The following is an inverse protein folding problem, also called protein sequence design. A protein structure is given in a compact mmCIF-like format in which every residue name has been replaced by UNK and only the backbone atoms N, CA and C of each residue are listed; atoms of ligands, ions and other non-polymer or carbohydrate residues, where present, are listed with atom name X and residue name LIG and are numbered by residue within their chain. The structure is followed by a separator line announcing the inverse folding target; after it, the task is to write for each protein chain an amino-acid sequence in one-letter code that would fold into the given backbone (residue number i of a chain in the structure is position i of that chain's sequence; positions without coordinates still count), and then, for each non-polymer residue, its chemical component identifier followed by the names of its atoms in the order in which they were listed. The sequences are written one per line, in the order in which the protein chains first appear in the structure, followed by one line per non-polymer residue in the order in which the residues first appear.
data_IF_833811546580
#
_entry.id   IF_833811546580
#
_cell.length_a   1.000
_cell.length_b   1.000
_cell.length_c   1.000
_cell.angle_alpha   90.00
_cell.angle_beta   90.00
_cell.angle_gamma   90.00
#
_symmetry.space_group_name_H-M   'P 1'
#
loop_
_entity.id
_entity.type
_entity.pdbx_description
1 polymer ?
#
# COMPACT_ATOMS: atom_id res chain seq x y z
N UNK A 1 -1.06 63.57 -53.44
CA UNK A 1 -1.72 62.49 -53.98
C UNK A 1 -2.55 61.20 -53.00
N UNK A 2 -3.76 61.18 -52.55
CA UNK A 2 -4.61 60.20 -51.89
C UNK A 2 -3.90 59.23 -52.37
N UNK A 3 -3.76 57.74 -50.81
CA UNK A 3 -4.13 56.81 -50.90
C UNK A 3 -4.10 56.27 -49.74
N UNK A 4 -5.28 55.73 -49.07
CA UNK A 4 -5.63 55.16 -47.90
C UNK A 4 -5.42 53.07 -48.26
N UNK A 5 -5.36 53.22 -47.21
CA UNK A 5 -5.21 51.25 -46.78
C UNK A 5 -5.34 51.03 -45.80
N UNK A 6 -6.67 50.49 -45.91
CA UNK A 6 -7.97 49.89 -45.15
C UNK A 6 -7.32 48.36 -44.24
N UNK A 7 -7.99 48.67 -42.89
CA UNK A 7 -7.61 47.69 -42.03
C UNK A 7 -7.65 46.04 -42.73
N UNK A 8 -7.30 45.07 -41.69
CA UNK A 8 -7.88 43.99 -42.13
C UNK A 8 -7.46 43.43 -40.31
N UNK A 9 -8.22 43.27 -39.26
CA UNK A 9 -8.14 42.92 -37.96
C UNK A 9 -8.29 41.29 -38.35
N UNK A 10 -7.69 40.41 -38.12
CA UNK A 10 -7.84 38.78 -38.31
C UNK A 10 -7.76 38.22 -36.55
N UNK A 11 -9.32 38.29 -35.98
CA UNK A 11 -9.18 37.89 -34.99
C UNK A 11 -9.25 36.04 -34.73
N UNK A 12 -8.09 35.94 -34.89
CA UNK A 12 -8.12 34.70 -34.39
C UNK A 12 -8.67 33.64 -32.99
N UNK A 13 -9.69 33.40 -32.98
CA UNK A 13 -10.71 33.01 -32.11
C UNK A 13 -9.69 31.72 -31.59
N UNK A 14 -8.65 31.37 -30.38
CA UNK A 14 -8.56 30.34 -30.33
C UNK A 14 -9.51 29.62 -29.75
N UNK A 15 -9.81 28.60 -30.03
CA UNK A 15 -10.57 27.45 -29.57
C UNK A 15 -9.95 26.39 -28.96
N UNK A 16 -9.75 26.33 -27.96
CA UNK A 16 -8.75 24.92 -26.70
C UNK A 16 -9.61 24.06 -27.08
N UNK A 17 -8.99 23.39 -28.04
CA UNK A 17 -9.32 21.97 -28.49
C UNK A 17 -9.05 21.11 -26.66
N UNK A 18 -10.27 20.93 -25.74
CA UNK A 18 -9.76 20.04 -24.87
C UNK A 18 -9.53 18.65 -25.52
N UNK A 19 -8.52 18.01 -25.71
CA UNK A 19 -8.20 16.43 -25.71
C UNK A 19 -8.85 15.93 -24.50
N UNK A 20 -10.33 15.61 -24.59
CA UNK A 20 -10.96 14.27 -23.82
C UNK A 20 -9.82 13.40 -24.40
N UNK A 21 -9.22 13.18 -22.77
CA UNK A 21 -8.75 11.75 -22.87
C UNK A 21 -9.82 10.60 -22.29
N UNK A 22 -10.26 9.76 -24.12
CA UNK A 22 -11.06 9.19 -23.71
C UNK A 22 -10.50 8.16 -23.17
N UNK A 23 -9.81 7.93 -22.71
CA UNK A 23 -9.28 6.81 -21.15
C UNK A 23 -9.25 6.98 -19.61
N UNK A 24 -9.61 8.44 -19.68
CA UNK A 24 -9.39 8.74 -17.72
C UNK A 24 -10.88 8.33 -17.12
N UNK A 25 -11.34 8.06 -16.44
CA UNK A 25 -12.35 8.46 -15.28
C UNK A 25 -12.79 9.69 -15.25
N UNK A 26 -14.34 9.35 -15.74
CA UNK A 26 -15.23 10.39 -15.08
C UNK A 26 -14.15 11.05 -13.50
N UNK A 27 -15.13 12.34 -13.14
CA UNK A 27 -14.51 12.66 -12.28
C UNK A 27 -15.29 11.67 -11.11
N UNK A 28 -16.55 11.77 -10.79
CA UNK A 28 -17.21 10.63 -10.05
C UNK A 28 -16.61 9.64 -10.40
N UNK A 29 -16.40 8.38 -10.92
CA UNK A 29 -15.82 7.27 -11.10
C UNK A 29 -14.16 7.24 -10.27
N UNK A 30 -13.25 8.76 -10.66
CA UNK A 30 -12.41 8.31 -10.31
C UNK A 30 -12.49 8.83 -8.48
N UNK A 31 -13.57 9.66 -8.18
CA UNK A 31 -13.84 9.68 -6.61
C UNK A 31 -14.13 8.81 -5.87
N UNK A 32 -14.99 8.08 -6.52
CA UNK A 32 -15.60 6.81 -5.99
C UNK A 32 -13.92 5.39 -6.36
N UNK A 33 -13.39 5.71 -7.31
CA UNK A 33 -11.74 4.66 -7.27
C UNK A 33 -11.23 5.30 -5.94
N UNK A 34 -10.90 6.87 -5.76
CA UNK A 34 -9.82 6.92 -4.39
C UNK A 34 -10.58 6.64 -3.13
N UNK A 35 -12.00 6.82 -2.67
CA UNK A 35 -12.30 6.14 -1.81
C UNK A 35 -12.77 4.65 -1.24
N UNK A 36 -12.89 3.93 -2.59
CA UNK A 36 -13.08 2.78 -2.84
C UNK A 36 -11.82 2.01 -2.16
N UNK A 37 -10.48 2.57 -2.58
CA UNK A 37 -9.18 2.23 -2.19
C UNK A 37 -8.79 2.70 -1.12
N UNK A 38 -9.19 4.05 -0.28
CA UNK A 38 -8.93 4.20 1.10
C UNK A 38 -9.52 3.32 1.76
N UNK A 39 -10.77 2.65 1.96
CA UNK A 39 -11.54 2.21 2.40
C UNK A 39 -10.91 0.50 2.24
N UNK A 40 -10.58 0.13 1.37
CA UNK A 40 -10.39 -1.19 0.99
C UNK A 40 -8.65 -1.35 1.79
N UNK A 41 -7.51 0.20 1.55
CA UNK A 41 -6.88 -0.32 2.28
C UNK A 41 -6.17 -0.17 3.52
N UNK A 42 -8.12 0.54 4.37
CA UNK A 42 -7.98 0.57 5.78
C UNK A 42 -8.61 -0.83 6.44
N UNK A 43 -8.60 -1.86 5.49
CA UNK A 43 -9.43 -3.16 5.91
C UNK A 43 -10.84 -3.21 5.99
N UNK A 44 -11.51 -1.95 5.60
CA UNK A 44 -13.22 -2.22 5.14
C UNK A 44 -13.59 -2.60 3.74
N UNK A 45 -13.26 -3.76 3.92
CA UNK A 45 -13.02 -4.22 2.17
C UNK A 45 -15.01 -4.24 1.85
N UNK A 46 -15.92 -4.82 2.66
CA UNK A 46 -16.96 -4.65 3.01
C UNK A 46 -17.86 -3.48 2.02
N UNK A 47 -17.37 -2.58 2.98
CA UNK A 47 -17.33 -1.23 2.31
C UNK A 47 -17.24 -0.52 1.51
N UNK A 48 -15.66 -0.99 0.97
CA UNK A 48 -15.03 -0.44 -0.44
C UNK A 48 -15.87 -0.91 -1.31
N UNK A 49 -16.48 -1.94 -1.40
CA UNK A 49 -17.56 -2.69 -2.53
C UNK A 49 -17.98 -1.66 -3.22
N UNK A 50 -19.17 -1.06 -2.92
CA UNK A 50 -19.93 0.10 -3.69
C UNK A 50 -19.40 1.59 -4.15
N UNK A 51 -18.31 1.42 -4.24
CA UNK A 51 -17.37 2.33 -4.71
C UNK A 51 -16.28 2.11 -5.54
N UNK A 52 -15.93 0.53 -4.98
CA UNK A 52 -15.20 -0.13 -6.07
C UNK A 52 -15.62 -0.34 -7.39
N UNK A 53 -17.57 -0.65 -7.34
CA UNK A 53 -18.36 -0.81 -8.55
C UNK A 53 -18.39 -0.03 -8.85
N UNK A 54 -18.34 1.35 -9.01
CA UNK A 54 -18.77 2.62 -9.87
C UNK A 54 -17.40 2.71 -10.61
N UNK A 55 -16.30 2.36 -10.13
CA UNK A 55 -14.51 2.45 -10.81
C UNK A 55 -14.58 1.19 -11.75
N UNK A 56 -14.89 0.12 -11.31
CA UNK A 56 -14.69 -0.86 -12.64
C UNK A 56 -15.91 -1.24 -13.47
N UNK A 57 -16.91 -0.48 -13.12
CA UNK A 57 -17.89 -0.38 -14.35
C UNK A 57 -17.71 0.81 -15.40
N UNK A 58 -17.16 1.60 -14.62
CA UNK A 58 -16.56 2.43 -15.63
C UNK A 58 -15.29 1.98 -16.53
N UNK A 59 -14.62 0.94 -16.33
CA UNK A 59 -13.71 0.58 -17.08
C UNK A 59 -12.32 0.41 -16.47
N UNK A 60 -11.90 0.75 -15.22
CA UNK A 60 -10.54 0.91 -14.02
C UNK A 60 -10.32 -0.70 -13.93
N UNK A 61 -9.57 -1.10 -14.50
CA UNK A 61 -8.77 -2.28 -14.44
C UNK A 61 -8.12 -2.53 -12.63
N UNK A 62 -7.86 -1.61 -12.11
CA UNK A 62 -7.45 -2.24 -11.00
C UNK A 62 -8.22 -1.95 -9.72
N UNK A 63 -9.96 -1.53 -10.21
CA UNK A 63 -11.16 -1.19 -9.59
C UNK A 63 -11.53 -2.37 -9.58
N UNK A 64 -11.25 -2.64 -10.73
CA UNK A 64 -12.38 -4.40 -10.73
C UNK A 64 -11.39 -5.06 -10.28
N UNK A 65 -10.12 -5.54 -10.32
CA UNK A 65 -9.21 -6.44 -9.11
C UNK A 65 -9.20 -6.22 -7.86
N UNK A 66 -9.60 -4.87 -7.46
CA UNK A 66 -9.99 -4.98 -5.69
C UNK A 66 -11.14 -5.24 -5.57
N UNK A 67 -12.21 -5.21 -6.46
CA UNK A 67 -13.56 -5.37 -6.18
C UNK A 67 -13.65 -7.00 -6.53
N UNK A 68 -13.09 -7.59 -7.25
CA UNK A 68 -12.88 -9.18 -6.89
C UNK A 68 -12.11 -9.55 -5.95
N UNK A 69 -11.47 -9.00 -4.97
CA UNK A 69 -10.60 -9.68 -3.84
C UNK A 69 -11.86 -8.82 -2.64
N UNK A 70 -12.45 -7.97 -3.03
CA UNK A 70 -13.46 -7.52 -1.93
C UNK A 70 -14.33 -8.33 -1.58
N UNK A 71 -15.30 -8.70 -2.90
CA UNK A 71 -16.40 -9.24 -2.88
C UNK A 71 -16.24 -10.82 -2.91
N UNK A 72 -15.03 -11.20 -3.30
CA UNK A 72 -14.68 -12.41 -3.50
C UNK A 72 -15.47 -13.17 -5.03
N UNK A 73 -15.64 -11.72 -5.92
CA UNK A 73 -16.01 -12.13 -7.23
C UNK A 73 -15.14 -12.91 -8.29
N UNK A 74 -15.17 -13.69 -8.44
CA UNK A 74 -14.58 -14.52 -9.85
C UNK A 74 -14.82 -13.74 -11.50
N UNK A 75 -15.92 -13.36 -11.53
CA UNK A 75 -16.35 -12.58 -12.58
C UNK A 75 -15.46 -11.44 -12.66
N UNK A 76 -15.53 -10.88 -11.77
CA UNK A 76 -14.69 -9.53 -11.92
C UNK A 76 -12.83 -9.36 -12.03
N UNK A 77 -12.29 -10.52 -11.73
CA UNK A 77 -11.29 -10.86 -11.81
C UNK A 77 -11.12 -11.42 -13.13
N UNK A 78 -12.13 -11.97 -13.79
CA UNK A 78 -12.16 -12.41 -14.96
C UNK A 78 -12.15 -11.34 -15.90
N UNK A 79 -12.71 -10.52 -15.62
CA UNK A 79 -12.83 -9.26 -16.68
C UNK A 79 -11.58 -8.34 -16.33
N UNK A 80 -10.82 -8.11 -15.14
CA UNK A 80 -9.30 -8.02 -15.17
C UNK A 80 -8.54 -8.32 -15.93
N UNK A 81 -8.28 -9.77 -16.04
CA UNK A 81 -7.35 -10.38 -16.52
C UNK A 81 -7.90 -10.36 -18.05
N UNK A 82 -9.10 -9.90 -18.69
CA UNK A 82 -9.27 -10.29 -20.16
C UNK A 82 -8.81 -8.59 -20.18
N UNK A 83 -8.40 -7.56 -19.62
CA UNK A 83 -7.73 -6.40 -19.91
C UNK A 83 -6.78 -6.55 -19.49
N UNK A 84 -5.75 -7.59 -19.09
CA UNK A 84 -4.33 -7.57 -19.00
C UNK A 84 -3.61 -6.92 -17.28
N UNK A 85 -4.54 -7.35 -16.69
CA UNK A 85 -4.24 -7.24 -15.28
C UNK A 85 -4.35 -8.81 -14.66
N UNK A 86 -2.74 -8.74 -14.40
CA UNK A 86 -1.50 -9.97 -14.62
C UNK A 86 -1.94 -10.93 -13.11
N UNK A 87 -2.30 -10.13 -12.26
CA UNK A 87 -2.51 -10.37 -10.50
C UNK A 87 -4.21 -11.50 -10.86
N UNK A 88 -4.88 -10.62 -11.39
CA UNK A 88 -6.47 -11.63 -11.78
C UNK A 88 -6.18 -12.49 -12.55
N UNK A 89 -5.04 -12.67 -13.46
CA UNK A 89 -4.56 -14.14 -14.30
C UNK A 89 -4.48 -15.22 -13.37
N UNK A 90 -3.33 -14.59 -12.61
CA UNK A 90 -2.80 -15.69 -11.85
C UNK A 90 -3.37 -16.18 -10.48
N UNK A 91 -4.50 -15.43 -9.94
CA UNK A 91 -5.38 -15.66 -9.13
C UNK A 91 -6.48 -16.29 -9.53
N UNK A 92 -7.20 -16.64 -11.03
CA UNK A 92 -8.28 -17.52 -11.65
C UNK A 92 -7.22 -18.66 -11.83
N UNK A 93 -5.71 -18.72 -12.01
CA UNK A 93 -5.11 -19.89 -11.85
C UNK A 93 -5.53 -20.53 -10.93
N UNK A 94 -5.42 -20.50 -9.67
CA UNK A 94 -5.12 -21.01 -8.60
C UNK A 94 -7.18 -21.15 -8.24
N UNK A 95 -7.46 -20.49 -8.52
CA UNK A 95 -9.04 -20.87 -8.35
C UNK A 95 -9.35 -22.17 -9.14
N UNK A 96 -9.15 -21.89 -10.52
CA UNK A 96 -8.74 -23.07 -11.53
C UNK A 96 -8.56 -24.32 -10.80
N UNK A 97 -7.12 -24.92 -10.10
CA UNK A 97 -6.96 -25.57 -10.21
C UNK A 97 -8.17 -26.48 -9.12
N UNK A 98 -8.21 -25.27 -8.14
CA UNK A 98 -8.96 -26.10 -6.79
C UNK A 98 -10.20 -26.27 -7.23
N UNK A 99 -11.13 -25.50 -8.02
CA UNK A 99 -12.25 -25.69 -8.58
C UNK A 99 -13.15 -26.33 -9.35
N UNK A 100 -12.22 -26.55 -10.25
CA UNK A 100 -12.91 -27.48 -12.08
C UNK A 100 -13.28 -26.54 -12.79
N UNK A 101 -13.57 -25.25 -12.32
CA UNK A 101 -14.73 -24.05 -13.31
C UNK A 101 -13.70 -22.82 -13.73
N UNK A 102 -13.35 -23.34 -14.73
CA UNK A 102 -12.68 -22.53 -15.88
C UNK A 102 -13.73 -21.87 -17.03
N UNK A 103 -13.32 -20.59 -16.75
CA UNK A 103 -14.13 -20.28 -18.18
C UNK A 103 -12.73 -20.93 -19.23
N UNK A 104 -13.74 -21.17 -20.74
CA UNK A 104 -13.10 -21.90 -21.87
C UNK A 104 -11.88 -20.53 -21.77
N UNK A 105 -10.50 -21.06 -22.53
CA UNK A 105 -9.68 -20.49 -22.11
C UNK A 105 -8.58 -20.91 -21.22
N UNK A 106 -8.87 -20.67 -19.83
CA UNK A 106 -7.88 -19.92 -18.45
C UNK A 106 -7.12 -20.86 -18.25
N UNK A 107 -6.77 -22.44 -18.80
CA UNK A 107 -5.68 -23.09 -18.30
C UNK A 107 -3.93 -22.73 -18.46
N UNK A 108 -4.10 -21.42 -19.58
CA UNK A 108 -2.75 -20.92 -19.51
C UNK A 108 -2.77 -19.31 -19.46
N UNK A 109 -3.50 -19.10 -18.26
CA UNK A 109 -3.49 -18.03 -17.43
C UNK A 109 -1.88 -17.00 -17.38
N UNK A 110 -1.41 -18.24 -16.83
CA UNK A 110 -0.26 -17.77 -15.86
C UNK A 110 1.04 -17.59 -17.18
N UNK A 111 1.09 -18.15 -18.55
CA UNK A 111 1.88 -18.25 -19.33
C UNK A 111 1.78 -16.77 -20.58
N UNK A 112 0.34 -16.85 -19.90
CA UNK A 112 -0.57 -14.96 -20.79
C UNK A 112 0.31 -14.15 -19.88
N UNK A 113 -0.27 -14.00 -18.26
CA UNK A 113 0.56 -12.92 -17.62
C UNK A 113 1.59 -12.95 -17.89
N UNK A 114 2.98 -14.26 -17.89
CA UNK A 114 3.85 -13.68 -18.41
C UNK A 114 4.15 -13.32 -19.74
N UNK A 115 3.65 -14.02 -20.22
CA UNK A 115 4.07 -13.24 -21.81
C UNK A 115 3.70 -11.36 -21.96
N UNK A 116 2.26 -10.91 -20.95
CA UNK A 116 2.34 -9.80 -20.81
C UNK A 116 3.62 -9.05 -20.26
N UNK A 117 3.94 -9.37 -19.05
CA UNK A 117 4.36 -8.55 -18.01
C UNK A 117 5.67 -8.49 -18.91
N UNK A 118 6.64 -9.77 -19.57
CA UNK A 118 7.87 -10.15 -20.11
C UNK A 118 8.58 -9.19 -20.74
N UNK A 119 7.50 -8.12 -21.52
CA UNK A 119 8.36 -6.93 -22.44
C UNK A 119 8.10 -6.06 -21.90
N UNK A 120 7.04 -5.85 -20.97
CA UNK A 120 7.25 -4.52 -20.03
C UNK A 120 8.45 -4.44 -19.20
N UNK A 121 8.86 -5.53 -18.72
CA UNK A 121 9.77 -6.01 -17.63
C UNK A 121 11.34 -5.49 -18.50
N UNK A 122 11.61 -6.01 -19.61
CA UNK A 122 12.48 -5.44 -20.70
C UNK A 122 12.30 -4.42 -21.12
N UNK A 123 11.69 -3.39 -20.90
CA UNK A 123 11.24 -2.10 -21.25
C UNK A 123 11.73 -1.21 -19.70
N UNK A 124 11.77 -2.04 -18.77
CA UNK A 124 12.38 -0.91 -17.41
C UNK A 124 10.84 -0.94 -16.60
N UNK A 125 9.73 -1.31 -16.87
CA UNK A 125 8.89 -1.50 -15.44
C UNK A 125 8.83 -2.26 -14.48
N UNK A 126 9.06 -1.25 -13.38
CA UNK A 126 9.30 -2.29 -11.88
C UNK A 126 8.44 -3.06 -11.53
N UNK A 127 7.17 -2.35 -11.79
CA UNK A 127 6.05 -3.40 -11.21
C UNK A 127 5.97 -4.80 -12.24
N UNK A 128 5.95 -4.38 -13.67
CA UNK A 128 6.10 -5.87 -14.28
C UNK A 128 7.30 -6.87 -13.80
N UNK A 129 8.35 -6.20 -13.37
CA UNK A 129 9.40 -6.86 -13.15
C UNK A 129 9.13 -7.86 -11.16
N UNK A 130 8.60 -6.74 -10.65
CA UNK A 130 8.17 -7.17 -9.71
C UNK A 130 6.61 -8.45 -9.41
N UNK A 131 6.06 -8.46 -10.86
CA UNK A 131 5.07 -9.61 -11.04
C UNK A 131 5.57 -10.79 -11.95
N UNK A 132 6.41 -10.58 -12.37
CA UNK A 132 7.05 -12.00 -12.63
C UNK A 132 7.58 -13.10 -11.17
N UNK A 133 8.16 -12.09 -10.30
CA UNK A 133 8.43 -13.17 -9.46
C UNK A 133 7.14 -14.25 -8.66
N UNK A 134 5.83 -13.51 -8.57
CA UNK A 134 5.14 -14.65 -8.04
C UNK A 134 5.06 -15.48 -9.39
N UNK A 135 5.02 -14.82 -10.51
CA UNK A 135 4.30 -15.64 -11.90
C UNK A 135 4.84 -16.87 -11.91
N UNK A 136 6.79 -16.79 -11.77
CA UNK A 136 7.65 -17.76 -12.21
C UNK A 136 7.50 -18.84 -11.04
N UNK A 137 7.01 -18.52 -9.98
CA UNK A 137 6.94 -19.15 -8.51
C UNK A 137 5.68 -19.98 -8.59
N UNK A 138 4.82 -19.94 -9.56
CA UNK A 138 3.62 -20.58 -9.31
C UNK A 138 3.59 -22.07 -10.26
N UNK A 139 4.68 -21.56 -11.62
CA UNK A 139 4.78 -22.59 -12.50
C UNK A 139 5.96 -23.31 -12.20
N UNK A 140 6.99 -23.66 -10.70
CA UNK A 140 7.61 -24.45 -10.44
C UNK A 140 8.80 -23.87 -10.94
N UNK A 141 9.47 -22.71 -11.79
CA UNK A 141 11.19 -22.76 -11.41
C UNK A 141 11.58 -21.75 -10.40
N UNK A 142 12.51 -22.76 -10.35
CA UNK A 142 13.38 -22.68 -8.98
C UNK A 142 14.22 -21.46 -8.86
N UNK A 143 14.89 -20.70 -10.35
CA UNK A 143 15.80 -19.68 -10.21
C UNK A 143 15.24 -18.59 -10.74
N UNK A 144 14.25 -18.69 -11.33
CA UNK A 144 13.84 -17.10 -11.99
C UNK A 144 12.52 -16.51 -10.92
N UNK A 145 11.84 -16.96 -9.93
CA UNK A 145 11.35 -15.83 -9.32
C UNK A 145 12.70 -15.20 -8.44
N UNK A 146 14.02 -15.71 -8.12
CA UNK A 146 14.75 -14.98 -7.32
C UNK A 146 15.13 -14.18 -8.38
N UNK A 147 15.64 -14.19 -9.49
CA UNK A 147 16.31 -13.02 -10.18
C UNK A 147 15.15 -11.90 -10.87
N UNK A 148 13.87 -11.97 -10.67
CA UNK A 148 12.87 -11.39 -10.95
C UNK A 148 12.22 -10.73 -9.22
N UNK A 149 12.64 -11.29 -8.70
CA UNK A 149 12.10 -10.40 -7.13
C UNK A 149 13.86 -9.54 -6.79
N UNK A 150 15.14 -9.29 -7.12
CA UNK A 150 16.01 -9.17 -7.08
C UNK A 150 16.30 -7.64 -8.34
N UNK A 151 15.88 -7.94 -9.62
CA UNK A 151 16.13 -7.40 -10.82
C UNK A 151 14.82 -6.07 -10.17
N UNK A 152 13.55 -6.55 -10.01
CA UNK A 152 13.01 -5.06 -9.33
C UNK A 152 13.16 -4.59 -8.30
N UNK A 153 13.87 -5.01 -7.62
CA UNK A 153 14.54 -4.50 -6.04
C UNK A 153 15.89 -3.04 -6.35
N UNK A 154 16.58 -3.59 -7.75
CA UNK A 154 17.33 -3.34 -8.40
C UNK A 154 17.12 -1.86 -8.99
N UNK A 155 16.07 -2.02 -9.72
CA UNK A 155 15.46 -1.33 -10.74
C UNK A 155 14.35 0.02 -9.79
N UNK A 156 14.17 -0.35 -8.53
CA UNK A 156 13.80 0.75 -7.46
C UNK A 156 12.30 0.70 -7.07
N UNK A 157 11.94 -0.74 -7.61
CA UNK A 157 10.24 -1.47 -7.17
C UNK A 157 10.40 -1.25 -5.70
N UNK A 158 9.78 -0.33 -5.14
CA UNK A 158 9.59 -0.40 -3.24
C UNK A 158 8.70 -1.48 -2.81
N UNK A 159 7.99 -2.44 -3.35
CA UNK A 159 7.70 -3.95 -2.60
C UNK A 159 8.66 -4.80 -2.97
N UNK A 160 9.37 -4.23 -3.88
CA UNK A 160 10.11 -5.57 -4.14
C UNK A 160 11.42 -5.57 -3.08
N UNK A 161 11.63 -4.26 -2.61
CA UNK A 161 13.19 -4.24 -2.08
C UNK A 161 12.23 -4.53 -0.55
N UNK A 162 11.28 -4.42 -0.20
CA UNK A 162 10.54 -4.26 0.90
C UNK A 162 10.49 -5.91 1.41
N UNK A 163 10.08 -6.74 0.18
CA UNK A 163 10.50 -8.08 0.07
C UNK A 163 11.36 -8.81 -0.08
N UNK A 164 12.15 -8.48 -0.90
CA UNK A 164 13.94 -8.88 -0.70
C UNK A 164 14.34 -8.63 0.72
N UNK A 165 13.99 -7.49 1.65
CA UNK A 165 14.76 -6.54 2.81
C UNK A 165 14.20 -8.13 3.58
N UNK A 166 12.84 -8.03 3.93
CA UNK A 166 12.11 -9.47 4.27
C UNK A 166 12.83 -10.81 4.66
N UNK A 167 13.00 -11.04 3.43
CA UNK A 167 13.59 -12.77 2.62
C UNK A 167 15.36 -12.75 3.24
N UNK A 168 15.95 -11.38 2.66
CA UNK A 168 17.38 -11.62 3.78
C UNK A 168 18.02 -11.41 4.80
N UNK A 169 16.44 -10.70 5.48
CA UNK A 169 17.04 -10.80 7.40
C UNK A 169 16.36 -12.41 7.42
N UNK A 170 15.22 -12.89 7.01
CA UNK A 170 15.30 -14.32 7.48
C UNK A 170 16.11 -15.09 7.41
N UNK A 171 16.33 -15.10 6.04
CA UNK A 171 17.51 -16.34 5.29
C UNK A 171 18.32 -16.26 6.06
N UNK A 172 19.37 -17.85 5.82
CA UNK A 172 21.02 -17.76 6.26
C UNK A 172 21.76 -18.17 5.10
N UNK A 173 21.13 -18.23 3.58
CA UNK A 173 22.30 -18.63 2.63
C UNK A 173 22.45 -17.12 1.36
N UNK A 174 23.46 -17.29 1.23
CA UNK A 174 24.19 -16.33 0.22
C UNK A 174 24.32 -15.22 0.96
N UNK A 175 25.10 -15.37 2.19
CA UNK A 175 26.13 -14.09 2.98
C UNK A 175 27.11 -14.89 3.57
N UNK A 176 27.90 -14.02 3.77
CA UNK A 176 29.26 -15.09 4.70
C UNK A 176 29.09 -14.43 6.15
N UNK A 177 28.12 -14.07 6.17
CA UNK A 177 27.85 -14.17 7.83
C UNK A 177 26.90 -13.26 8.23
N UNK A 178 26.06 -13.32 9.30
CA UNK A 178 24.92 -12.80 9.98
C UNK A 178 24.98 -10.98 9.58
N UNK A 179 26.17 -10.36 10.00
CA UNK A 179 26.86 -8.81 9.72
C UNK A 179 26.77 -8.25 8.13
N UNK A 180 27.16 -9.32 7.26
CA UNK A 180 26.89 -8.84 6.53
C UNK A 180 25.15 -9.47 5.52
N UNK A 181 24.91 -9.69 6.28
CA UNK A 181 23.13 -10.05 5.86
C UNK A 181 22.70 -9.40 6.40
N UNK A 182 22.33 -8.65 7.63
CA UNK A 182 21.53 -7.64 8.27
C UNK A 182 21.91 -6.46 7.45
N UNK A 183 23.27 -5.94 7.23
CA UNK A 183 23.25 -4.99 6.51
C UNK A 183 22.92 -4.84 5.31
N UNK A 184 22.41 -6.24 4.25
CA UNK A 184 21.96 -5.92 3.19
C UNK A 184 20.30 -5.58 3.25
N UNK A 185 20.05 -6.58 4.37
CA UNK A 185 18.42 -6.29 4.76
C UNK A 185 18.39 -4.68 5.08
N UNK A 186 18.94 -4.22 5.89
CA UNK A 186 19.13 -2.95 6.38
C UNK A 186 18.65 -1.74 5.18
N UNK A 187 19.68 -2.11 4.16
CA UNK A 187 19.83 -1.56 2.50
C UNK A 187 18.60 -0.99 2.02
N UNK A 188 18.28 -2.29 1.63
CA UNK A 188 16.54 -2.55 1.28
C UNK A 188 15.77 -1.76 1.96
N UNK A 189 15.43 -2.07 3.07
CA UNK A 189 14.52 -1.88 3.79
C UNK A 189 14.62 -0.09 3.84
N UNK A 190 16.03 0.86 3.98
CA UNK A 190 16.03 2.01 4.02
C UNK A 190 16.03 2.73 2.26
N UNK A 191 16.28 2.45 1.64
CA UNK A 191 16.30 2.24 -0.09
C UNK A 191 14.32 2.80 -0.04
N UNK A 192 13.42 1.20 0.63
CA UNK A 192 12.53 1.66 0.36
C UNK A 192 11.56 2.57 1.34
N UNK A 193 12.30 2.44 2.36
CA UNK A 193 11.81 3.41 2.96
C UNK A 193 11.97 5.15 2.63
N UNK A 194 13.25 5.74 1.92
CA UNK A 194 13.53 6.96 1.68
C UNK A 194 12.62 6.92 0.37
N UNK A 195 12.43 6.15 -0.88
CA UNK A 195 11.43 6.20 -1.68
C UNK A 195 10.21 6.83 -1.07
N UNK A 196 9.86 6.61 0.33
CA UNK A 196 8.17 6.84 0.32
C UNK A 196 7.46 5.62 0.86
N UNK A 197 8.28 4.70 1.09
CA UNK A 197 7.16 3.36 0.77
C UNK A 197 7.16 3.13 2.70
N UNK A 198 5.55 3.22 3.83
CA UNK A 198 5.67 3.41 5.09
C UNK A 198 5.52 2.21 5.47
N UNK A 199 5.50 0.82 4.73
CA UNK A 199 5.58 -0.24 5.18
C UNK A 199 7.06 -0.61 5.85
N UNK A 200 7.72 -0.54 4.37
CA UNK A 200 9.26 -0.14 4.82
C UNK A 200 9.88 0.64 6.01
N UNK A 201 9.25 1.97 6.05
CA UNK A 201 9.98 2.48 6.79
C UNK A 201 9.26 1.79 8.68
N UNK A 202 8.34 1.51 8.97
CA UNK A 202 7.86 0.46 9.89
C UNK A 202 8.81 -0.19 10.51
N UNK A 203 9.19 -1.18 9.30
CA UNK A 203 9.93 -2.67 9.10
C UNK A 203 11.38 -2.12 9.22
N UNK A 204 11.94 -0.88 9.18
CA UNK A 204 13.27 -0.26 8.97
C UNK A 204 13.28 0.24 10.75
N UNK A 205 11.89 1.11 11.23
CA UNK A 205 11.97 1.16 12.48
C UNK A 205 12.80 -0.25 13.48
N UNK A 206 11.82 -1.26 13.46
CA UNK A 206 11.67 -2.45 14.09
C UNK A 206 12.67 -3.59 13.82
N UNK A 207 13.40 -3.36 12.22
CA UNK A 207 15.01 -3.73 12.39
C UNK A 207 16.25 -2.85 13.19
N UNK A 208 16.13 -1.64 12.87
CA UNK A 208 17.06 -0.73 13.58
C UNK A 208 16.64 -0.57 15.10
N UNK A 209 15.59 -0.98 15.94
CA UNK A 209 15.28 -1.02 17.08
C UNK A 209 16.28 -2.06 17.60
N UNK A 210 15.90 -3.35 16.88
CA UNK A 210 16.27 -5.07 16.96
C UNK A 210 18.09 -4.96 17.06
N UNK A 211 18.39 -3.77 16.61
CA UNK A 211 20.23 -3.27 16.45
C UNK A 211 20.39 -2.36 17.69
N UNK A 212 19.71 -1.96 18.22
CA UNK A 212 20.15 -1.20 19.24
C UNK A 212 20.22 0.66 19.06
N UNK A 213 19.81 0.53 17.44
CA UNK A 213 19.41 2.19 16.75
C UNK A 213 18.43 2.92 17.17
N UNK A 214 18.23 2.99 18.53
CA UNK A 214 16.72 3.61 18.86
C UNK A 214 16.21 4.97 17.93
N UNK A 215 17.62 5.37 18.21
CA UNK A 215 17.45 7.34 17.96
C UNK A 215 16.71 7.21 16.50
N UNK A 216 17.37 6.65 15.50
CA UNK A 216 17.12 6.32 14.36
C UNK A 216 15.52 5.59 14.08
N UNK A 217 15.22 4.49 14.90
CA UNK A 217 14.33 3.69 14.62
C UNK A 217 13.08 4.88 15.09
N UNK A 218 13.14 5.58 16.20
CA UNK A 218 12.08 6.46 16.37
C UNK A 218 11.47 6.88 15.55
N UNK A 219 12.33 7.46 14.60
CA UNK A 219 12.29 8.97 13.18
C UNK A 219 11.66 8.28 12.19
N UNK A 220 12.35 7.25 12.29
CA UNK A 220 11.53 6.20 11.15
C UNK A 220 10.02 6.01 11.15
N UNK A 221 9.80 5.13 12.73
CA UNK A 221 8.26 4.83 13.51
C UNK A 221 7.40 6.03 13.03
N UNK A 222 7.77 7.79 13.66
CA UNK A 222 7.19 8.82 13.31
C UNK A 222 6.98 9.13 11.97
N UNK A 223 7.63 8.51 11.00
CA UNK A 223 7.58 8.80 9.59
C UNK A 223 6.58 7.94 8.69
N UNK A 224 6.66 6.77 9.74
CA UNK A 224 5.58 5.90 8.88
C UNK A 224 4.19 6.44 9.35
N UNK A 225 4.02 6.69 10.34
CA UNK A 225 3.34 7.22 11.38
C UNK A 225 2.48 8.26 9.74
N UNK A 226 3.37 9.27 10.17
CA UNK A 226 3.11 10.46 9.36
C UNK A 226 3.00 10.18 7.59
N UNK A 227 3.07 9.26 7.19
CA UNK A 227 2.51 8.61 6.16
C UNK A 227 1.58 7.43 5.89
N UNK A 228 0.59 7.77 6.68
CA UNK A 228 -0.41 6.68 7.05
C UNK A 228 -0.50 5.54 7.25
N UNK A 229 0.74 4.58 7.79
CA UNK A 229 0.96 3.33 8.21
C UNK A 229 0.07 3.20 9.01
N UNK A 230 -0.76 2.09 9.37
CA UNK A 230 -1.71 2.27 10.59
C UNK A 230 -1.33 1.76 11.53
N UNK A 231 -0.56 0.78 11.36
CA UNK A 231 0.14 0.01 12.73
C UNK A 231 1.39 0.77 13.59
N UNK A 232 1.94 2.05 12.65
CA UNK A 232 3.07 2.76 13.38
C UNK A 232 2.35 4.09 13.77
N UNK A 233 0.95 4.07 13.41
CA UNK A 233 -0.04 5.77 14.33
C UNK A 233 -0.57 4.49 15.10
N UNK A 234 -0.48 3.51 15.38
CA UNK A 234 -1.17 2.96 16.39
C UNK A 234 0.09 2.76 17.49
N UNK A 235 1.56 2.55 17.26
CA UNK A 235 2.75 2.03 18.04
C UNK A 235 2.83 4.17 18.54
N UNK A 236 2.69 5.17 18.00
CA UNK A 236 2.93 6.22 18.70
C UNK A 236 1.71 6.46 19.73
N UNK A 237 0.70 6.15 19.55
CA UNK A 237 -0.04 6.24 20.50
C UNK A 237 0.37 5.54 21.71
N UNK A 238 0.66 4.49 21.87
CA UNK A 238 1.34 3.46 22.81
C UNK A 238 2.42 4.36 23.85
N UNK A 239 2.98 4.54 22.61
CA UNK A 239 4.49 5.49 23.00
C UNK A 239 4.11 6.50 23.90
N UNK A 240 2.87 7.41 23.52
CA UNK A 240 1.92 8.79 24.18
C UNK A 240 1.09 8.07 25.68
N UNK A 241 0.68 6.77 25.57
CA UNK A 241 0.39 6.65 27.01
C UNK A 241 1.49 6.19 27.89
N UNK A 242 2.26 5.06 27.13
CA UNK A 242 3.11 4.29 28.40
C UNK A 242 4.62 4.64 27.77
N UNK A 243 5.30 5.49 27.94
CA UNK A 243 7.01 5.62 27.08
C UNK A 243 8.02 4.48 27.74
N UNK A 244 7.57 4.32 29.06
CA UNK A 244 8.75 4.09 29.83
C UNK A 244 8.55 2.28 29.74
N UNK A 245 7.19 1.58 29.38
CA UNK A 245 7.35 0.09 29.33
C UNK A 245 8.06 -0.72 28.28
N UNK A 246 8.60 -1.64 28.91
CA UNK A 246 9.54 -2.69 28.10
C UNK A 246 9.38 -2.46 26.91
N UNK A 247 8.17 -3.23 26.06
CA UNK A 247 7.68 -3.46 24.90
C UNK A 247 8.06 -2.23 24.18
N UNK A 248 7.87 -1.08 25.11
CA UNK A 248 7.71 0.25 23.96
C UNK A 248 9.01 0.70 23.99
N UNK A 249 10.48 0.48 24.23
CA UNK A 249 12.03 0.08 24.32
C UNK A 249 12.20 1.37 23.38
N UNK A 250 11.43 1.61 22.11
CA UNK A 250 12.31 2.69 21.12
C UNK A 250 11.13 3.88 20.94
N UNK A 251 10.45 4.21 22.40
CA UNK A 251 9.75 5.55 21.89
C UNK A 251 10.62 6.49 22.40
N UNK A 252 10.64 7.80 21.96
CA UNK A 252 11.22 8.98 22.34
C UNK A 252 10.41 10.22 22.50
N UNK A 253 9.66 9.86 23.04
CA UNK A 253 8.51 11.33 23.51
C UNK A 253 8.23 11.28 25.32
N UNK A 254 7.97 12.07 25.29
CA UNK A 254 6.92 12.75 26.78
C UNK A 254 5.85 12.13 27.01
N UNK A 255 5.50 11.66 28.37
CA UNK A 255 4.51 10.59 28.56
C UNK A 255 3.24 12.07 28.22
N UNK A 256 2.35 11.56 27.27
CA UNK A 256 0.91 12.47 26.67
C UNK A 256 -0.34 11.14 27.04
N UNK A 257 -0.90 10.97 28.11
CA UNK A 257 -1.78 10.10 27.73
C UNK A 257 -3.19 10.00 26.91
N UNK A 258 -3.48 12.11 27.10
CA UNK A 258 -4.71 12.30 26.18
C UNK A 258 -4.14 12.03 24.83
N UNK A 259 -2.99 12.96 24.37
CA UNK A 259 -2.45 12.64 23.06
C UNK A 259 -2.78 10.90 22.62
N UNK A 260 -2.40 10.01 22.95
CA UNK A 260 -2.32 8.60 23.02
C UNK A 260 -3.56 8.16 22.75
N UNK A 261 -4.62 8.17 23.90
CA UNK A 261 -5.88 7.90 23.67
C UNK A 261 -6.52 8.84 22.37
N UNK A 262 -6.63 10.18 22.17
CA UNK A 262 -6.77 10.93 20.90
C UNK A 262 -6.28 9.94 19.47
N UNK A 263 -5.07 9.43 19.63
CA UNK A 263 -5.12 8.86 18.15
C UNK A 263 -5.61 7.47 17.87
N UNK A 264 -5.60 6.49 19.27
CA UNK A 264 -6.00 5.49 19.54
C UNK A 264 -7.47 5.86 18.93
N UNK A 265 -8.69 7.06 19.23
CA UNK A 265 -9.81 6.81 18.97
C UNK A 265 -10.35 7.06 17.13
N UNK A 266 -9.01 7.84 16.94
CA UNK A 266 -9.09 8.21 15.64
C UNK A 266 -8.63 7.04 14.49
N UNK A 267 -7.95 6.37 15.14
CA UNK A 267 -7.53 4.61 13.85
C UNK A 267 -8.61 3.75 14.34
N UNK A 268 -9.53 3.96 15.34
CA UNK A 268 -10.27 3.09 15.35
C UNK A 268 -11.72 3.18 14.57
N UNK A 269 -11.79 4.92 14.14
CA UNK A 269 -12.79 5.51 13.15
C UNK A 269 -12.52 4.99 12.08
N UNK A 270 -11.36 5.07 11.12
CA UNK A 270 -10.79 5.52 10.58
C UNK A 270 -10.25 4.11 9.67
N UNK A 271 -10.37 2.52 10.85
CA UNK A 271 -9.89 1.60 10.75
C UNK A 271 -10.11 0.55 11.45
N UNK A 272 -11.28 0.36 11.72
CA UNK A 272 -11.99 -0.16 12.87
C UNK A 272 -11.82 -2.04 13.15
N UNK A 273 -11.85 -2.49 11.82
CA UNK A 273 -11.13 -3.71 11.47
C UNK A 273 -10.10 -4.42 11.99
N UNK A 274 -8.93 -3.51 12.43
CA UNK A 274 -7.68 -3.69 13.42
C UNK A 274 -7.83 -4.08 14.60
N UNK A 275 -8.70 -4.75 15.48
CA UNK A 275 -8.74 -4.93 16.58
C UNK A 275 -8.11 -3.56 17.51
N UNK A 276 -8.30 -2.40 16.73
CA UNK A 276 -7.68 -1.47 18.43
C UNK A 276 -9.15 -1.25 19.28
N UNK A 277 -9.83 -1.66 19.08
CA UNK A 277 -11.00 -2.38 20.42
C UNK A 277 -10.21 -2.77 21.55
N UNK A 278 -9.52 -3.75 21.45
CA UNK A 278 -8.94 -4.38 22.30
C UNK A 278 -7.98 -3.63 23.36
N UNK A 279 -7.07 -1.95 22.36
CA UNK A 279 -6.62 -0.90 22.95
C UNK A 279 -7.09 -0.26 24.15
N UNK A 280 -8.56 0.15 23.27
CA UNK A 280 -9.27 0.75 23.57
C UNK A 280 -9.99 0.67 25.08
N UNK A 281 -10.19 -0.95 25.14
CA UNK A 281 -10.79 -1.08 26.17
C UNK A 281 -9.71 -0.63 27.64
N UNK A 282 -8.76 -2.02 27.11
CA UNK A 282 -7.16 -1.97 27.68
C UNK A 282 -7.18 -0.70 28.53
N UNK A 283 -6.97 0.35 27.78
CA UNK A 283 -6.34 1.87 28.28
C UNK A 283 -7.77 2.68 28.86
N UNK A 284 -8.99 2.47 28.51
CA UNK A 284 -10.16 2.51 29.44
C UNK A 284 -10.52 1.96 30.55
N UNK A 285 -9.87 1.18 30.55
CA UNK A 285 -9.95 0.46 31.98
C UNK A 285 -8.94 0.74 33.22
N UNK A 286 -8.15 1.24 32.35
CA UNK A 286 -6.80 0.94 33.52
C UNK A 286 -6.19 2.47 33.82
N UNK A 287 -5.94 2.82 34.65
CA UNK A 287 -5.17 3.89 35.58
C UNK A 287 -4.33 4.83 34.80
N UNK A 288 -4.13 4.33 33.83
CA UNK A 288 -2.56 4.74 32.89
C UNK A 288 -3.16 6.15 32.29
N UNK A 289 -4.65 6.42 31.87
CA UNK A 289 -4.98 7.17 30.93
C UNK A 289 -6.82 7.71 32.30
N UNK A 290 -6.82 8.87 33.11
CA UNK A 290 -7.42 9.35 33.89
C UNK A 290 -8.74 9.95 33.00
N UNK A 291 -9.96 10.20 33.44
CA UNK A 291 -11.41 10.50 32.80
C UNK A 291 -10.87 11.95 32.34
N UNK A 292 -10.39 12.71 33.01
CA UNK A 292 -10.36 14.22 32.63
C UNK A 292 -8.77 14.21 30.81
N UNK A 293 -8.37 12.95 30.96
CA UNK A 293 -7.27 12.86 30.05
C UNK A 293 -7.90 12.13 29.00
N UNK A 294 -9.00 11.64 29.06
CA UNK A 294 -9.76 10.60 28.07
C UNK A 294 -10.60 11.77 27.21
N UNK A 295 -11.26 12.57 28.24
CA UNK A 295 -12.18 14.10 27.98
C UNK A 295 -11.43 14.91 26.73
N UNK A 296 -10.55 14.99 27.14
CA UNK A 296 -8.81 15.42 26.81
C UNK A 296 -8.88 14.84 25.30
N UNK A 297 -8.53 13.76 25.01
CA UNK A 297 -7.82 13.32 24.19
C UNK A 297 -9.42 12.91 23.19
N UNK A 298 -10.85 13.21 23.36
CA UNK A 298 -12.05 12.99 22.49
C UNK A 298 -11.70 14.60 22.11
N UNK A 299 -11.59 15.15 22.78
CA UNK A 299 -11.21 16.72 22.07
C UNK A 299 -9.98 17.08 20.76
N UNK A 300 -8.96 16.47 21.21
CA UNK A 300 -8.31 16.21 19.94
C UNK A 300 -7.98 15.15 19.19
N UNK A 301 -9.00 14.60 18.98
CA UNK A 301 -9.26 13.02 18.38
C UNK A 301 -9.43 13.77 16.96
N UNK A 302 -10.17 15.10 16.62
CA UNK A 302 -10.55 15.63 15.25
C UNK A 302 -8.68 16.40 14.69
N UNK A 303 -7.87 16.19 15.61
CA UNK A 303 -6.67 16.78 14.85
C UNK A 303 -5.87 15.55 14.52
N UNK A 304 -6.33 14.08 15.14
CA UNK A 304 -5.97 12.76 14.05
C UNK A 304 -6.55 12.57 13.19
N UNK A 305 -8.30 12.68 13.20
CA UNK A 305 -9.21 12.10 12.44
C UNK A 305 -8.95 12.54 10.88
N UNK A 306 -8.92 11.77 9.79
CA UNK A 306 -8.94 11.89 8.16
C UNK A 306 -7.36 12.87 7.88
N UNK A 307 -6.52 12.62 8.35
CA UNK A 307 -4.94 13.13 8.50
C UNK A 307 -4.65 12.48 7.13
N UNK A 308 -4.19 13.29 5.76
CA UNK A 308 -3.41 13.02 4.92
C UNK A 308 -1.97 12.42 4.96
N UNK A 309 -1.38 11.59 4.18
CA UNK A 309 -2.14 10.84 3.22
C UNK A 309 -3.25 9.89 4.17
N UNK A 310 -4.17 9.01 3.94
CA UNK A 310 -5.18 8.59 4.81
C UNK A 310 -4.68 7.14 5.10
N UNK A 311 -5.27 6.68 6.17
CA UNK A 311 -4.80 5.22 6.88
C UNK A 311 -4.84 3.99 6.03
N UNK A 312 -3.84 3.24 5.95
CA UNK A 312 -3.37 1.97 4.83
C UNK A 312 -2.37 1.24 5.62
N UNK A 313 -3.02 0.11 5.71
CA UNK A 313 -1.95 -0.86 5.81
C UNK A 313 -1.06 -0.99 4.51
N UNK A 314 -0.75 -0.32 3.76
CA UNK A 314 -0.56 -0.77 2.24
C UNK A 314 -0.42 -2.33 2.00
N UNK A 315 -1.33 -2.96 1.57
CA UNK A 315 -1.11 -4.14 1.28
C UNK A 315 -0.75 -4.45 0.30
N UNK A 316 0.49 -5.18 0.12
CA UNK A 316 1.01 -5.57 -1.09
C UNK A 316 0.12 -6.42 -2.07
N UNK A 317 0.06 -6.15 -2.79
CA UNK A 317 -0.95 -6.72 -4.27
C UNK A 317 -1.52 -7.84 -4.11
N UNK A 318 -0.36 -8.54 -4.33
CA UNK A 318 -0.34 -10.49 -4.37
C UNK A 318 0.04 -10.60 -2.86
N UNK A 319 0.94 -10.33 -1.91
CA UNK A 319 1.06 -10.73 -0.66
C UNK A 319 0.01 -10.59 0.16
N UNK A 320 -0.50 -11.60 1.05
CA UNK A 320 -1.54 -11.02 2.09
C UNK A 320 -1.54 -9.62 3.09
N UNK A 321 -1.97 -9.35 4.01
CA UNK A 321 -1.65 -8.10 5.31
C UNK A 321 -0.42 -8.83 5.90
#
# INVERSE_FOLDING_TARGET
MRLTTLAKLVGLTLTTLTLSSAWALDEEAQAAKDEGMRLYNALQREESIPYLEIAAEAGDIDAMFYLGKASHSQEWYYRAAQQGELYSMLLLHDACEKQQLCPDDGDDWVEAAIADALPLAEAGNTNAMFALYPLYATQGYDAEPQYWLEKAAEAGNVEAQFKLAGRVRDGRAGYPDDTERLNAAEQLYRRAAEAGYPRAMSSLARFLHDQGHDDEAWQWMVRASEAGHINARQWLAYCYIEPDEEKNGMCQTERNPAKGWAILLAVNEEAPNIHIENALSYFGDSDEITPEQREEGERMMEEWLNREPPLSYFPMKFFGP
#
